data_IF_789823496702
#
_entry.id   IF_789823496702
#
_cell.length_a   1.000
_cell.length_b   1.000
_cell.length_c   1.000
_cell.angle_alpha   90.00
_cell.angle_beta   90.00
_cell.angle_gamma   90.00
#
_symmetry.space_group_name_H-M   'P 1'
#
loop_
_entity.id
_entity.type
_entity.pdbx_description
1 polymer ?
#
# COMPACT_ATOMS: atom_id res chain seq x y z
N UNK A 1 32.96 6.11 31.00
CA UNK A 1 33.49 5.38 30.11
C UNK A 1 31.96 5.06 29.14
N UNK A 2 30.89 5.07 30.24
CA UNK A 2 29.71 4.39 29.63
C UNK A 2 29.07 6.14 29.26
N UNK A 3 28.72 7.10 30.09
CA UNK A 3 28.58 8.38 29.75
C UNK A 3 28.93 8.47 28.33
N UNK A 4 30.23 9.05 27.64
CA UNK A 4 30.86 9.07 26.19
C UNK A 4 30.44 7.91 25.59
N UNK A 5 29.50 6.49 26.25
CA UNK A 5 29.63 6.06 25.05
C UNK A 5 28.36 6.23 24.29
N UNK A 6 27.50 6.29 25.46
CA UNK A 6 26.48 6.60 25.18
C UNK A 6 25.94 7.64 24.07
N UNK A 7 26.79 8.74 24.75
CA UNK A 7 26.65 9.80 23.81
C UNK A 7 26.96 9.45 22.61
N UNK A 8 28.07 8.93 22.27
CA UNK A 8 28.68 8.31 21.00
C UNK A 8 27.21 7.66 20.16
N UNK A 9 26.43 6.53 20.97
CA UNK A 9 25.66 5.53 20.63
C UNK A 9 24.60 7.00 19.99
N UNK A 10 23.96 7.40 21.20
CA UNK A 10 23.32 8.82 20.75
C UNK A 10 23.08 9.36 19.46
N UNK A 11 24.46 9.87 19.11
CA UNK A 11 24.79 10.47 17.68
C UNK A 11 24.74 9.65 16.44
N UNK A 12 25.07 8.50 16.29
CA UNK A 12 25.30 7.21 15.88
C UNK A 12 23.41 7.29 15.14
N UNK A 13 22.79 7.23 16.49
CA UNK A 13 21.77 6.62 16.25
C UNK A 13 20.91 7.63 15.42
N UNK A 14 21.12 8.99 15.90
CA UNK A 14 20.53 10.16 15.60
C UNK A 14 20.91 10.19 13.49
N UNK A 15 21.73 10.10 13.67
CA UNK A 15 22.51 9.92 11.75
C UNK A 15 21.77 9.23 11.55
N UNK A 16 21.98 7.38 11.75
CA UNK A 16 21.47 6.41 10.76
C UNK A 16 19.78 6.74 11.12
N UNK A 17 19.29 7.06 12.32
CA UNK A 17 17.81 7.65 11.92
C UNK A 17 17.27 8.34 10.25
N UNK A 18 18.28 9.59 10.71
CA UNK A 18 18.03 10.58 9.51
C UNK A 18 18.31 10.20 7.90
N UNK A 19 19.25 8.94 8.07
CA UNK A 19 19.63 8.16 6.87
C UNK A 19 18.31 7.09 6.34
N UNK A 20 17.98 6.57 7.26
CA UNK A 20 16.69 5.72 7.56
C UNK A 20 15.41 6.47 6.49
N UNK A 21 15.14 7.47 7.79
CA UNK A 21 14.03 8.78 7.03
C UNK A 21 14.31 8.36 5.35
N UNK A 22 15.44 9.01 5.63
CA UNK A 22 15.87 9.59 3.66
C UNK A 22 15.32 8.53 2.89
N UNK A 23 15.89 7.24 3.67
CA UNK A 23 15.77 6.41 2.97
C UNK A 23 14.14 5.86 2.07
N UNK A 24 13.79 6.22 3.61
CA UNK A 24 11.74 5.82 3.68
C UNK A 24 11.39 6.56 2.44
N UNK A 25 11.36 7.62 2.78
CA UNK A 25 11.11 9.05 1.59
C UNK A 25 11.22 8.43 0.59
N UNK A 26 12.31 8.38 0.25
CA UNK A 26 13.00 8.26 -1.29
C UNK A 26 11.93 6.81 -1.95
N UNK A 27 12.21 6.08 -1.05
CA UNK A 27 11.24 4.72 -1.26
C UNK A 27 9.70 4.81 -1.65
N UNK A 28 9.27 6.04 -0.43
CA UNK A 28 7.93 6.00 -0.47
C UNK A 28 7.72 7.04 -2.15
N UNK A 29 8.39 7.16 -2.26
CA UNK A 29 8.23 8.51 -3.44
C UNK A 29 8.00 7.34 -5.03
N UNK A 30 8.80 6.15 -5.02
CA UNK A 30 9.19 4.99 -6.38
C UNK A 30 7.73 4.23 -5.41
N UNK A 31 6.70 4.35 -6.74
CA UNK A 31 5.78 3.07 -6.42
C UNK A 31 5.52 2.27 -7.37
N UNK A 32 5.33 1.11 -7.04
CA UNK A 32 5.22 -0.13 -8.31
C UNK A 32 3.92 -0.04 -8.92
N UNK A 33 4.50 -0.13 -10.30
CA UNK A 33 3.39 0.70 -11.07
C UNK A 33 2.54 -1.24 -11.55
N UNK A 34 3.01 -2.38 -10.88
CA UNK A 34 2.80 -3.19 -11.17
C UNK A 34 3.05 -3.92 -9.44
N UNK A 35 1.42 -4.42 -9.20
CA UNK A 35 1.38 -4.83 -7.93
C UNK A 35 0.95 -6.96 -8.23
N UNK A 36 1.29 -7.28 -6.84
CA UNK A 36 1.46 -8.83 -7.06
C UNK A 36 -0.04 -8.57 -6.20
N UNK A 37 -1.10 -9.99 -6.14
CA UNK A 37 -2.15 -9.75 -5.55
C UNK A 37 -2.24 -9.70 -3.99
N UNK A 38 -1.00 -10.07 -3.04
CA UNK A 38 -1.10 -9.89 -1.76
C UNK A 38 -0.83 -8.32 -1.71
N UNK A 39 -0.66 -7.41 -2.40
CA UNK A 39 -0.21 -5.89 -2.22
C UNK A 39 -1.73 -5.09 -2.82
N UNK A 40 -1.82 -6.20 -3.58
CA UNK A 40 -3.53 -5.60 -3.82
C UNK A 40 -4.68 -5.47 -3.00
N UNK A 41 -4.32 -6.47 -2.36
CA UNK A 41 -5.25 -7.07 -0.87
C UNK A 41 -4.79 -6.03 0.48
N UNK A 42 -3.63 -5.83 0.60
CA UNK A 42 -3.15 -4.31 1.39
C UNK A 42 -3.98 -3.28 1.45
N UNK A 43 -3.86 -3.06 -0.16
CA UNK A 43 -4.36 -1.31 -0.65
C UNK A 43 -5.73 -1.64 -0.05
N UNK A 44 -6.64 -2.57 -0.14
CA UNK A 44 -7.66 -2.86 -0.37
C UNK A 44 -8.20 -3.11 1.26
N UNK A 45 -7.03 -3.24 1.94
CA UNK A 45 -7.40 -4.09 3.01
C UNK A 45 -8.45 -5.08 2.99
N UNK A 46 -8.36 -6.05 1.88
CA UNK A 46 -9.03 -7.37 2.23
C UNK A 46 -8.17 -8.98 1.95
N UNK A 47 -9.27 -9.95 2.45
CA UNK A 47 -7.80 -10.56 1.89
C UNK A 47 -8.01 -11.34 0.76
N UNK A 48 -6.87 -12.01 0.45
CA UNK A 48 -6.46 -12.25 -0.93
C UNK A 48 -7.58 -13.23 -1.56
N UNK A 49 -8.31 -14.08 -1.07
CA UNK A 49 -9.46 -14.56 -1.98
C UNK A 49 -10.89 -13.44 -2.25
N UNK A 50 -10.67 -12.82 -1.20
CA UNK A 50 -12.12 -11.52 -1.19
C UNK A 50 -11.41 -10.70 -2.84
N UNK A 51 -10.03 -10.02 -3.00
CA UNK A 51 -9.30 -9.99 -4.34
C UNK A 51 -10.02 -10.58 -5.71
N UNK A 52 -9.59 -11.73 -5.33
CA UNK A 52 -9.80 -13.01 -6.45
C UNK A 52 -11.35 -12.74 -6.72
N UNK A 53 -12.09 -12.68 -5.43
CA UNK A 53 -13.21 -12.78 -6.27
C UNK A 53 -13.86 -11.33 -7.15
N UNK A 54 -13.41 -10.15 -6.91
CA UNK A 54 -13.59 -9.10 -7.42
C UNK A 54 -12.85 -9.50 -9.06
N UNK A 55 -12.00 -9.87 -8.85
CA UNK A 55 -10.71 -10.25 -10.13
C UNK A 55 -11.41 -11.04 -10.76
N UNK A 56 -12.23 -12.30 -10.48
CA UNK A 56 -13.07 -13.17 -11.14
C UNK A 56 -14.67 -12.68 -11.66
N UNK A 57 -14.31 -11.18 -11.12
CA UNK A 57 -16.24 -11.02 -11.18
C UNK A 57 -16.02 -9.93 -12.46
N UNK A 58 -14.85 -9.40 -12.66
CA UNK A 58 -14.62 -8.36 -13.51
C UNK A 58 -14.42 -7.12 -13.01
N UNK A 59 -14.25 -6.87 -12.15
CA UNK A 59 -14.48 -5.50 -11.50
C UNK A 59 -13.04 -4.80 -11.25
N UNK A 60 -11.83 -6.08 -11.03
CA UNK A 60 -10.97 -5.74 -11.01
C UNK A 60 -10.29 -6.31 -11.85
N UNK A 61 -9.33 -5.19 -13.20
CA UNK A 61 -8.46 -5.55 -14.35
C UNK A 61 -7.29 -6.68 -13.88
N UNK A 62 -6.52 -7.33 -15.07
CA UNK A 62 -5.08 -7.83 -14.31
C UNK A 62 -4.70 -7.54 -15.76
N UNK A 63 -3.25 -7.99 -16.08
CA UNK A 63 -2.33 -7.83 -16.63
C UNK A 63 -1.48 -9.61 -16.42
N UNK A 64 -1.52 -10.00 -17.69
CA UNK A 64 0.11 -11.29 -17.11
C UNK A 64 1.07 -11.03 -17.32
N UNK A 65 2.12 -11.36 -16.47
CA UNK A 65 3.49 -11.16 -16.69
C UNK A 65 3.99 -12.88 -16.24
N UNK A 66 3.78 -13.34 -18.00
CA UNK A 66 4.19 -14.42 -18.00
C UNK A 66 2.95 -15.59 -17.53
N UNK A 67 3.24 -16.18 -17.09
CA UNK A 67 1.57 -16.71 -15.89
C UNK A 67 1.55 -16.18 -14.89
N UNK A 68 2.19 -15.17 -14.68
CA UNK A 68 1.82 -14.32 -13.41
C UNK A 68 0.72 -13.44 -13.76
N UNK A 69 -0.56 -13.50 -12.62
CA UNK A 69 -1.48 -12.32 -12.78
C UNK A 69 -0.59 -10.86 -11.89
N UNK A 70 -0.86 -10.09 -12.87
CA UNK A 70 -0.67 -8.51 -12.18
C UNK A 70 -1.67 -7.37 -12.14
N UNK A 71 -1.44 -6.56 -11.25
CA UNK A 71 -2.02 -5.63 -10.96
C UNK A 71 -1.59 -4.55 -11.54
N UNK A 72 -2.10 -2.91 -12.06
CA UNK A 72 -1.78 -2.42 -12.46
C UNK A 72 -2.21 -1.44 -11.50
N UNK A 73 -1.26 -0.56 -10.55
CA UNK A 73 -1.80 0.18 -9.87
C UNK A 73 -2.65 1.04 -10.01
N UNK A 74 -2.51 1.49 -10.91
CA UNK A 74 -3.05 3.00 -11.38
C UNK A 74 -4.90 2.17 -11.62
N UNK A 75 -4.84 1.18 -11.79
CA UNK A 75 -6.65 0.22 -12.22
C UNK A 75 -6.83 0.02 -10.50
N UNK A 76 -6.04 -0.35 -9.52
CA UNK A 76 -6.44 -0.07 -8.22
C UNK A 76 -7.10 0.74 -7.66
N UNK A 77 -6.59 1.88 -7.73
CA UNK A 77 -6.87 3.34 -7.51
C UNK A 77 -7.72 3.80 -8.11
N UNK A 78 -8.12 3.45 -9.26
CA UNK A 78 -9.48 3.90 -9.84
C UNK A 78 -10.71 2.74 -9.95
N UNK A 79 -10.42 2.22 -9.38
CA UNK A 79 -11.23 1.31 -8.72
C UNK A 79 -12.06 1.64 -7.34
N UNK A 80 -10.94 2.13 -6.46
CA UNK A 80 -10.98 2.55 -5.44
C UNK A 80 -11.92 4.20 -5.15
N UNK A 81 -11.28 4.92 -6.12
CA UNK A 81 -11.76 6.53 -7.00
C UNK A 81 -13.70 6.08 -6.88
N UNK A 82 -13.67 4.71 -7.62
CA UNK A 82 -15.46 4.68 -8.22
C UNK A 82 -16.16 4.15 -7.42
N UNK A 83 -15.62 3.95 -5.87
CA UNK A 83 -16.62 3.53 -4.95
C UNK A 83 -17.42 5.08 -4.17
N UNK A 84 -18.77 4.69 -3.88
CA UNK A 84 -19.29 5.65 -4.23
C UNK A 84 -19.02 5.80 -2.43
N UNK A 85 -18.84 7.10 -1.69
CA UNK A 85 -18.61 7.51 -0.44
C UNK A 85 -20.13 7.87 -0.10
N UNK A 86 -20.20 7.24 1.24
CA UNK A 86 -21.59 7.56 2.19
C UNK A 86 -20.94 7.74 3.27
N UNK A 87 -21.88 8.72 4.06
CA UNK A 87 -21.40 9.65 5.30
C UNK A 87 -22.50 9.17 6.18
N UNK A 88 -21.79 8.67 7.26
CA UNK A 88 -22.59 8.22 8.95
C UNK A 88 -23.42 9.02 9.30
N UNK A 89 -24.75 8.36 9.22
CA UNK A 89 -26.04 9.30 10.06
C UNK A 89 -27.06 8.95 9.35
N UNK A 90 -26.69 8.99 8.14
CA UNK A 90 -28.32 9.10 6.98
C UNK A 90 -28.58 8.37 6.45
N UNK A 91 -28.82 7.54 5.97
CA UNK A 91 -28.59 6.61 5.59
C UNK A 91 -28.60 7.10 4.20
N UNK A 92 -28.64 7.14 4.48
CA UNK A 92 -28.51 6.65 3.64
C UNK A 92 -28.97 6.41 2.58
N UNK A 93 -29.14 6.75 2.74
CA UNK A 93 -29.53 6.29 2.37
C UNK A 93 -30.27 6.04 1.55
N UNK A 94 -30.58 6.16 2.26
CA UNK A 94 -30.67 5.07 2.07
C UNK A 94 -31.81 5.30 1.57
N UNK A 95 -31.99 5.31 1.17
CA UNK A 95 -32.29 5.45 1.01
C UNK A 95 -32.97 5.05 0.23
#
# INVERSE_FOLDING_TARGET
MSARNEREVIEMTEERLRELLAEAVAQAAIQPELLKLKDVATMLSLSPPSVLRLVDAGEIPFVLYGRTRMYRRRDIIAYIDGMETYRGGKKHGVA
#
